data_IF_535345878336
#
_entry.id   IF_535345878336
#
_cell.length_a   1.000
_cell.length_b   1.000
_cell.length_c   1.000
_cell.angle_alpha   90.00
_cell.angle_beta   90.00
_cell.angle_gamma   90.00
#
_symmetry.space_group_name_H-M   'P 1'
#
loop_
_entity.id
_entity.type
_entity.pdbx_description
1 polymer ?
#
# COMPACT_ATOMS: atom_id res chain seq x y z
N UNK A 1 -19.37 -29.49 -35.20
CA UNK A 1 -18.53 -30.37 -34.48
C UNK A 1 -17.48 -28.79 -34.54
N UNK A 2 -17.32 -28.46 -32.97
CA UNK A 2 -16.04 -27.86 -33.03
C UNK A 2 -15.19 -28.51 -32.40
N UNK A 3 -13.96 -28.40 -33.56
CA UNK A 3 -12.44 -29.09 -33.02
C UNK A 3 -12.25 -28.59 -31.96
N UNK A 4 -12.58 -29.35 -30.66
CA UNK A 4 -11.34 -29.08 -29.70
C UNK A 4 -9.75 -29.64 -29.68
N UNK A 5 -9.26 -27.89 -30.31
CA UNK A 5 -8.06 -28.03 -30.49
C UNK A 5 -7.62 -28.55 -28.51
N UNK A 6 -6.52 -29.22 -28.74
CA UNK A 6 -5.57 -30.34 -27.69
C UNK A 6 -4.88 -28.20 -26.79
N UNK A 7 -4.58 -28.22 -25.49
CA UNK A 7 -3.56 -27.03 -25.41
C UNK A 7 -2.25 -27.03 -25.80
N UNK A 8 -1.80 -28.55 -26.38
CA UNK A 8 -0.37 -28.74 -26.86
C UNK A 8 -0.62 -27.81 -28.28
N UNK A 9 -1.66 -28.15 -29.00
CA UNK A 9 -1.59 -27.69 -30.62
C UNK A 9 -1.63 -26.01 -30.81
N UNK A 10 -2.48 -25.40 -29.33
CA UNK A 10 -2.11 -23.45 -29.37
C UNK A 10 -0.89 -23.48 -29.70
N UNK A 11 -0.43 -24.01 -28.46
CA UNK A 11 1.21 -23.76 -27.87
C UNK A 11 2.35 -24.16 -29.49
N UNK A 12 1.74 -25.12 -29.88
CA UNK A 12 3.05 -25.49 -31.11
C UNK A 12 2.57 -24.48 -32.58
N UNK A 13 1.41 -23.87 -32.65
CA UNK A 13 0.62 -23.01 -33.45
C UNK A 13 1.43 -21.75 -33.26
N UNK A 14 1.80 -21.24 -31.79
CA UNK A 14 1.49 -19.89 -31.42
C UNK A 14 3.27 -19.82 -31.56
N UNK A 15 4.38 -20.74 -31.07
CA UNK A 15 5.51 -21.22 -31.10
C UNK A 15 6.03 -21.37 -32.66
N UNK A 16 5.62 -21.89 -33.96
CA UNK A 16 5.69 -21.82 -35.00
C UNK A 16 5.49 -20.13 -35.52
N UNK A 17 4.81 -19.36 -35.14
CA UNK A 17 4.77 -17.97 -35.67
C UNK A 17 5.69 -17.23 -35.32
N UNK A 18 5.94 -17.54 -33.97
CA UNK A 18 7.00 -16.45 -33.16
C UNK A 18 8.58 -16.75 -34.15
N UNK A 19 8.75 -18.40 -34.02
CA UNK A 19 9.77 -18.46 -35.04
C UNK A 19 10.04 -17.85 -36.16
N UNK A 20 8.66 -18.40 -37.05
CA UNK A 20 8.48 -17.53 -38.75
C UNK A 20 8.94 -15.96 -38.20
N UNK A 21 8.50 -15.17 -37.43
CA UNK A 21 8.60 -13.61 -37.21
C UNK A 21 9.83 -13.62 -36.52
N UNK A 22 10.38 -14.56 -35.86
CA UNK A 22 12.23 -14.14 -35.47
C UNK A 22 12.82 -14.04 -37.16
N UNK A 23 12.86 -15.63 -37.97
CA UNK A 23 13.39 -15.37 -38.94
C UNK A 23 13.53 -14.14 -40.13
N UNK A 24 12.13 -13.35 -40.00
CA UNK A 24 12.03 -12.61 -41.17
C UNK A 24 12.71 -11.45 -40.39
N UNK A 25 12.80 -11.17 -39.01
CA UNK A 25 13.63 -10.20 -38.51
C UNK A 25 12.34 -9.34 -38.35
N UNK A 26 11.30 -9.56 -37.52
CA UNK A 26 10.09 -8.67 -37.59
C UNK A 26 10.75 -8.03 -36.05
N UNK A 27 11.47 -8.46 -35.29
CA UNK A 27 11.67 -7.89 -33.93
C UNK A 27 13.04 -7.27 -34.08
N UNK A 28 13.33 -7.39 -35.51
CA UNK A 28 14.76 -6.47 -35.14
C UNK A 28 14.69 -5.09 -35.20
N UNK A 29 13.70 -4.12 -35.88
CA UNK A 29 13.32 -3.18 -35.95
C UNK A 29 12.43 -2.42 -35.09
N UNK A 30 12.18 -3.25 -33.73
CA UNK A 30 10.73 -2.89 -32.49
C UNK A 30 11.19 -1.59 -32.04
N UNK A 31 9.97 -0.62 -32.30
CA UNK A 31 9.94 0.52 -30.87
C UNK A 31 10.84 0.05 -29.63
N UNK A 32 11.65 0.87 -29.38
CA UNK A 32 12.20 0.97 -28.03
C UNK A 32 13.50 -0.34 -28.15
N UNK A 33 14.12 -0.93 -29.07
CA UNK A 33 14.78 -1.81 -28.72
C UNK A 33 16.10 -1.44 -28.64
N UNK A 34 16.77 -1.93 -27.61
CA UNK A 34 17.93 -1.18 -27.11
C UNK A 34 18.07 -0.36 -26.31
N UNK A 35 16.77 0.38 -26.16
CA UNK A 35 16.88 1.38 -25.32
C UNK A 35 16.31 1.30 -23.84
N UNK A 36 16.81 1.75 -22.77
CA UNK A 36 16.27 1.61 -21.46
C UNK A 36 14.87 1.52 -21.59
N UNK A 37 13.92 0.95 -20.71
CA UNK A 37 12.63 0.97 -20.54
C UNK A 37 12.32 2.00 -19.60
N UNK A 38 11.26 2.95 -20.33
CA UNK A 38 10.56 4.18 -19.57
C UNK A 38 10.10 3.91 -18.54
N UNK A 39 10.30 3.41 -17.46
CA UNK A 39 9.36 3.35 -16.50
C UNK A 39 8.56 4.86 -15.34
N UNK A 40 8.47 5.43 -16.20
CA UNK A 40 7.57 6.97 -15.94
C UNK A 40 6.31 6.86 -16.05
N UNK A 41 5.68 5.81 -16.84
CA UNK A 41 4.25 5.65 -17.22
C UNK A 41 3.57 4.48 -17.18
N UNK A 42 3.02 4.59 -16.18
CA UNK A 42 1.88 3.01 -16.20
C UNK A 42 0.83 2.80 -16.96
N UNK A 43 0.80 1.85 -17.91
CA UNK A 43 -0.45 1.71 -18.68
C UNK A 43 -1.26 1.11 -18.19
N UNK A 44 -1.41 0.88 -17.10
CA UNK A 44 -2.25 0.07 -16.99
C UNK A 44 -3.10 0.97 -15.61
N UNK A 45 -2.62 2.71 -15.30
CA UNK A 45 -3.22 3.46 -14.24
C UNK A 45 -4.11 4.38 -15.57
N UNK A 46 -5.08 5.28 -14.79
CA UNK A 46 -6.14 5.68 -15.37
C UNK A 46 -5.02 7.10 -15.72
N UNK A 47 -5.10 7.59 -17.10
CA UNK A 47 -4.30 8.68 -17.46
C UNK A 47 -4.47 9.76 -16.85
N UNK A 48 -5.79 10.30 -16.17
CA UNK A 48 -5.77 11.62 -15.42
C UNK A 48 -4.67 11.16 -14.11
N UNK A 49 -4.70 10.05 -13.36
CA UNK A 49 -3.96 9.76 -12.27
C UNK A 49 -3.00 9.49 -12.45
N UNK A 50 -2.45 8.78 -13.92
CA UNK A 50 -0.95 8.26 -14.09
C UNK A 50 0.01 9.82 -14.48
N UNK A 51 -0.97 11.00 -14.85
CA UNK A 51 -0.52 12.64 -15.10
C UNK A 51 -0.08 13.17 -13.86
N UNK A 52 -1.41 13.09 -12.86
CA UNK A 52 -1.04 13.48 -11.52
C UNK A 52 0.15 13.22 -11.35
N UNK A 53 0.18 11.58 -11.06
CA UNK A 53 1.65 10.89 -10.24
C UNK A 53 2.83 11.55 -10.84
N UNK A 54 2.99 11.84 -12.08
CA UNK A 54 3.86 12.18 -12.90
C UNK A 54 4.35 13.92 -12.44
N UNK A 55 3.57 14.45 -12.58
CA UNK A 55 3.70 16.12 -11.96
C UNK A 55 4.73 15.96 -11.05
N UNK A 56 3.56 15.30 -9.65
CA UNK A 56 3.80 14.96 -8.40
C UNK A 56 5.70 14.27 -8.19
N UNK A 57 5.59 13.70 -9.09
CA UNK A 57 7.46 12.89 -8.90
C UNK A 57 8.43 13.77 -9.65
N UNK A 58 7.81 14.45 -10.73
CA UNK A 58 9.22 15.71 -11.23
C UNK A 58 8.85 16.80 -10.12
N UNK A 59 8.14 17.14 -9.75
CA UNK A 59 8.78 18.58 -8.36
C UNK A 59 8.98 17.73 -7.04
N UNK A 60 9.12 16.42 -7.19
CA UNK A 60 10.07 15.96 -5.66
C UNK A 60 8.64 15.54 -4.69
N UNK A 61 7.34 16.18 -4.93
CA UNK A 61 6.29 15.87 -4.38
C UNK A 61 5.74 14.36 -4.31
N UNK A 62 5.12 14.02 -3.07
CA UNK A 62 4.40 12.92 -2.81
C UNK A 62 3.06 13.05 -2.89
N UNK A 63 2.06 12.21 -4.00
CA UNK A 63 0.81 11.86 -3.61
C UNK A 63 0.37 11.86 -2.38
N UNK A 64 -1.07 12.68 -1.85
CA UNK A 64 -1.26 12.71 -0.64
C UNK A 64 -1.49 11.55 0.14
N UNK A 65 -1.92 10.30 -0.28
CA UNK A 65 -1.91 9.12 0.36
C UNK A 65 -0.63 8.76 0.47
N UNK A 66 0.05 9.06 0.50
CA UNK A 66 1.27 8.45 0.20
C UNK A 66 2.04 9.29 2.24
N UNK A 67 1.76 10.85 1.94
CA UNK A 67 1.78 11.82 3.01
C UNK A 67 1.37 10.69 4.13
N UNK A 68 -0.01 11.19 3.80
CA UNK A 68 -1.05 10.55 5.17
C UNK A 68 -0.66 9.35 5.74
N UNK A 69 -0.08 7.97 5.05
CA UNK A 69 0.11 6.86 4.97
C UNK A 69 1.38 7.31 6.06
N UNK A 70 2.38 8.00 5.69
CA UNK A 70 3.50 8.21 6.83
C UNK A 70 3.04 9.03 8.02
N UNK A 71 2.10 10.07 8.14
CA UNK A 71 1.75 10.68 9.41
C UNK A 71 1.21 9.26 10.51
N UNK A 72 -0.03 8.99 9.72
CA UNK A 72 -0.70 7.75 10.40
C UNK A 72 -0.09 6.57 10.86
N UNK A 73 1.23 6.32 10.30
CA UNK A 73 2.71 5.68 10.55
C UNK A 73 3.24 6.15 11.89
N UNK A 74 4.38 7.16 11.83
CA UNK A 74 4.46 7.83 13.01
C UNK A 74 3.37 7.74 14.24
N UNK A 75 2.44 8.64 13.86
CA UNK A 75 1.27 8.80 15.27
C UNK A 75 1.11 7.51 15.79
N UNK A 76 0.97 6.09 15.04
CA UNK A 76 0.83 5.43 15.97
C UNK A 76 1.89 4.13 16.26
N UNK A 77 3.08 4.82 16.08
CA UNK A 77 4.37 4.34 16.41
C UNK A 77 4.63 5.51 18.30
N UNK A 78 4.28 6.69 17.93
CA UNK A 78 4.04 7.32 18.94
C UNK A 78 2.82 7.11 20.10
N UNK A 79 1.60 7.07 19.52
CA UNK A 79 1.10 6.54 20.38
C UNK A 79 1.21 5.25 21.25
N UNK A 80 1.26 4.14 20.58
CA UNK A 80 1.94 2.66 21.06
C UNK A 80 3.38 3.16 21.96
N UNK A 81 4.48 3.90 21.87
CA UNK A 81 5.05 4.08 23.07
C UNK A 81 4.63 4.50 24.33
N UNK A 82 3.59 5.79 24.26
CA UNK A 82 2.50 6.30 25.17
C UNK A 82 2.01 5.30 25.94
N UNK A 83 0.95 4.33 25.18
CA UNK A 83 0.43 3.51 25.65
C UNK A 83 1.58 2.57 26.38
N UNK A 84 2.13 1.89 25.85
CA UNK A 84 3.93 1.20 26.66
C UNK A 84 4.06 1.85 28.00
N UNK A 85 4.93 2.90 28.39
CA UNK A 85 4.14 4.10 29.08
C UNK A 85 3.70 4.11 30.22
N UNK A 86 2.31 4.48 29.67
CA UNK A 86 1.17 4.35 30.68
C UNK A 86 1.21 3.45 31.15
N UNK A 87 1.45 1.92 30.43
CA UNK A 87 1.50 0.56 31.26
C UNK A 87 1.88 0.51 32.05
N UNK A 88 3.75 0.23 32.53
CA UNK A 88 4.46 0.26 32.84
C UNK A 88 3.86 0.79 34.23
N UNK A 89 3.77 2.31 34.24
CA UNK A 89 3.28 3.23 35.06
C UNK A 89 2.13 2.31 35.77
N UNK A 90 1.74 1.64 35.46
CA UNK A 90 0.16 1.18 36.02
C UNK A 90 0.70 -0.40 36.78
N UNK A 91 1.55 -0.80 36.01
CA UNK A 91 2.17 -1.79 36.78
C UNK A 91 3.12 -1.96 37.90
N UNK A 92 3.61 -0.82 38.17
CA UNK A 92 4.65 -0.20 38.67
C UNK A 92 4.07 0.51 40.15
N UNK A 93 2.68 -0.13 40.43
CA UNK A 93 1.88 0.45 41.85
C UNK A 93 1.40 1.64 41.44
N UNK A 94 1.55 2.61 40.74
CA UNK A 94 1.16 4.05 40.44
C UNK A 94 -0.60 3.88 40.62
N UNK A 95 -1.18 5.03 40.94
CA UNK A 95 -2.50 5.52 41.13
C UNK A 95 -3.55 4.98 39.86
N UNK A 96 -4.73 4.43 40.42
CA UNK A 96 -5.36 3.57 39.13
C UNK A 96 -6.01 5.09 38.62
N UNK A 97 -6.40 5.97 39.11
CA UNK A 97 -7.26 7.19 38.84
C UNK A 97 -6.46 7.79 37.66
N UNK A 98 -5.22 8.16 37.65
CA UNK A 98 -3.98 8.41 36.88
C UNK A 98 -4.02 7.16 35.65
N UNK A 99 -3.63 6.46 36.06
CA UNK A 99 -4.46 5.14 34.80
C UNK A 99 -5.53 5.73 33.74
N UNK A 100 -7.05 5.68 34.69
CA UNK A 100 -8.33 5.95 33.77
C UNK A 100 -7.71 7.36 33.06
N UNK A 101 -7.34 8.22 33.31
CA UNK A 101 -7.14 9.65 32.50
C UNK A 101 -6.26 9.72 31.19
N UNK A 102 -5.49 8.83 31.37
CA UNK A 102 -4.27 8.77 30.38
C UNK A 102 -5.22 7.27 29.58
N UNK A 103 -5.98 6.95 29.84
CA UNK A 103 -6.79 6.02 29.13
C UNK A 103 -7.46 6.70 28.46
N UNK A 104 -8.28 7.44 29.01
CA UNK A 104 -9.22 8.24 28.21
C UNK A 104 -8.89 9.57 27.01
N UNK A 105 -7.31 9.51 27.57
CA UNK A 105 -6.47 10.70 26.93
C UNK A 105 -5.94 9.79 25.32
N UNK A 106 -6.03 8.56 25.82
CA UNK A 106 -5.32 7.27 24.37
C UNK A 106 -6.59 7.13 23.91
N UNK A 107 -7.08 6.70 24.19
CA UNK A 107 -8.69 6.01 23.66
C UNK A 107 -8.88 7.47 22.52
N UNK A 108 -9.04 8.88 22.89
CA UNK A 108 -9.34 10.13 22.10
C UNK A 108 -8.17 10.06 20.82
N UNK A 109 -6.90 9.76 21.13
CA UNK A 109 -5.84 9.60 20.12
C UNK A 109 -5.91 8.39 19.17
N UNK A 110 -6.37 7.34 19.84
CA UNK A 110 -6.81 6.24 19.23
C UNK A 110 -7.74 6.64 17.67
N UNK A 111 -8.97 7.55 18.48
CA UNK A 111 -9.85 7.34 17.64
C UNK A 111 -9.64 8.47 16.09
N UNK A 112 -8.35 9.75 16.78
CA UNK A 112 -7.65 10.58 15.70
C UNK A 112 -6.93 9.98 14.91
N UNK A 113 -6.69 8.79 15.34
CA UNK A 113 -5.73 7.84 14.08
C UNK A 113 -6.79 7.30 13.29
N UNK A 114 -7.84 6.22 13.57
CA UNK A 114 -8.98 5.69 12.84
C UNK A 114 -9.59 6.35 12.03
N UNK A 115 -9.55 7.92 12.31
CA UNK A 115 -10.21 8.83 11.68
C UNK A 115 -9.21 9.20 10.12
N UNK A 116 -8.01 9.26 10.42
CA UNK A 116 -7.31 9.31 9.24
C UNK A 116 -7.07 7.79 8.00
N UNK A 117 -6.96 6.87 9.08
CA UNK A 117 -6.81 5.44 8.75
C UNK A 117 -8.37 5.69 7.32
N UNK A 118 -9.38 6.39 7.94
CA UNK A 118 -10.54 6.05 7.17
C UNK A 118 -10.36 7.09 5.96
N UNK A 119 -10.22 8.37 6.45
CA UNK A 119 -9.90 9.10 5.25
C UNK A 119 -8.81 8.22 3.91
N UNK A 120 -7.51 8.02 4.44
CA UNK A 120 -6.54 7.17 3.97
C UNK A 120 -7.32 6.23 2.79
N UNK A 121 -8.40 5.23 3.36
CA UNK A 121 -8.84 4.09 2.75
C UNK A 121 -9.94 4.74 1.86
N UNK A 122 -10.44 5.58 1.66
CA UNK A 122 -11.07 6.66 0.77
C UNK A 122 -10.40 7.10 -0.57
N UNK A 123 -9.18 7.49 -0.22
CA UNK A 123 -8.45 7.95 -1.16
C UNK A 123 -7.37 7.28 -1.78
N UNK A 124 -6.82 6.27 -1.42
CA UNK A 124 -5.65 5.35 -1.75
C UNK A 124 -6.59 4.42 -2.70
N UNK A 125 -5.31 3.65 -4.09
CA UNK A 125 -5.67 2.81 -4.65
C UNK A 125 -6.26 1.35 -3.80
N UNK A 126 -7.43 0.52 -4.64
CA UNK A 126 -7.56 -0.27 -4.13
C UNK A 126 -6.35 -1.43 -3.98
N UNK A 127 -6.70 -2.10 -2.96
CA UNK A 127 -5.54 -3.26 -2.42
C UNK A 127 -4.34 -3.05 -1.46
N UNK A 128 -4.66 -1.26 -1.29
CA UNK A 128 -3.82 -0.61 -0.50
C UNK A 128 -4.51 -0.14 1.08
N UNK A 129 -5.38 -0.30 1.14
CA UNK A 129 -6.37 0.03 2.26
C UNK A 129 -5.58 -0.89 3.42
N UNK A 130 -6.01 0.05 4.90
CA UNK A 130 -5.55 -0.78 5.83
C UNK A 130 -6.60 -0.67 6.83
N UNK A 131 -6.40 -1.30 8.01
CA UNK A 131 -7.17 -1.70 9.21
C UNK A 131 -7.07 -0.52 10.49
N UNK A 132 -8.27 0.11 10.68
CA UNK A 132 -8.01 0.46 11.93
C UNK A 132 -7.32 -0.28 13.39
N UNK A 133 -6.83 0.84 14.19
CA UNK A 133 -6.43 -0.02 15.27
C UNK A 133 -7.70 -0.20 16.28
N UNK A 134 -7.86 -1.40 17.23
CA UNK A 134 -8.47 -1.79 18.64
C UNK A 134 -8.65 -1.77 19.89
N UNK A 135 -8.72 -1.21 20.36
CA UNK A 135 -8.35 -0.73 21.94
C UNK A 135 -7.69 -1.69 22.54
N UNK A 136 -8.40 -3.40 22.58
CA UNK A 136 -8.55 -4.28 23.06
C UNK A 136 -7.50 -5.28 22.93
N UNK A 137 -7.17 -5.04 21.32
CA UNK A 137 -5.91 -5.60 20.66
C UNK A 137 -4.27 -5.30 21.10
N UNK A 138 -4.35 -3.81 21.22
CA UNK A 138 -3.34 -3.13 21.49
C UNK A 138 -3.02 -3.07 23.30
N UNK A 139 -4.32 -3.45 23.58
CA UNK A 139 -3.96 -3.54 25.26
C UNK A 139 -3.59 -4.91 26.32
N UNK A 140 -4.31 -6.05 25.08
CA UNK A 140 -4.09 -7.48 24.91
C UNK A 140 -1.82 -7.81 24.48
N UNK A 141 -1.79 -7.16 23.45
CA UNK A 141 -0.18 -7.20 23.10
C UNK A 141 0.47 -6.86 24.63
N UNK A 142 0.27 -6.22 25.07
CA UNK A 142 1.03 -5.29 26.69
C UNK A 142 0.97 -6.49 28.02
N UNK A 143 -0.21 -7.45 27.65
CA UNK A 143 0.02 -8.76 28.36
C UNK A 143 0.70 -9.75 28.31
N UNK A 144 1.19 -9.91 26.65
CA UNK A 144 2.06 -11.06 26.44
C UNK A 144 3.35 -11.05 26.69
#
# INVERSE_FOLDING_TARGET
>A
MISNRSETDIINVVEQRIWHSMEEGQFENLAGKGKPLNLNTNPHADPAEDTLYRILSKNGCAPEWVELNKEIRNKVSEWRVALKKAWTSKCNGNDEEKWIERCESLKKQLRDINDKVFRYNLIVPLGRQMFGLKWEKEVARLEE
#
